data_IF_552808819145
#
_entry.id   IF_552808819145
#
_cell.length_a   1.000
_cell.length_b   1.000
_cell.length_c   1.000
_cell.angle_alpha   90.00
_cell.angle_beta   90.00
_cell.angle_gamma   90.00
#
_symmetry.space_group_name_H-M   'P 1'
#
loop_
_entity.id
_entity.type
_entity.pdbx_description
1 polymer ?
#
# COMPACT_ATOMS: atom_id res chain seq x y z
N UNK A 1 7.63 -42.00 -13.01
CA UNK A 1 8.35 -41.47 -12.05
C UNK A 1 7.01 -40.72 -11.52
N UNK A 2 6.41 -40.41 -12.09
CA UNK A 2 5.24 -39.48 -11.36
C UNK A 2 4.25 -40.33 -10.90
N UNK A 3 3.55 -41.64 -11.48
CA UNK A 3 2.79 -42.66 -11.23
C UNK A 3 2.56 -43.12 -9.94
N UNK A 4 3.90 -43.93 -9.60
CA UNK A 4 4.52 -44.61 -8.62
C UNK A 4 4.43 -43.36 -7.25
N UNK A 5 3.69 -41.99 -7.22
CA UNK A 5 4.10 -41.09 -5.91
C UNK A 5 2.65 -40.79 -5.74
N UNK A 6 2.45 -40.25 -4.23
CA UNK A 6 0.97 -39.65 -4.26
C UNK A 6 0.87 -38.19 -3.84
N UNK A 7 1.92 -37.57 -3.71
CA UNK A 7 1.92 -35.93 -3.52
C UNK A 7 3.32 -36.06 -3.52
N UNK A 8 3.51 -34.39 -4.20
CA UNK A 8 4.82 -33.57 -3.77
C UNK A 8 4.84 -32.39 -2.55
N UNK A 9 5.72 -32.56 -2.53
CA UNK A 9 6.34 -31.51 -1.64
C UNK A 9 7.18 -30.46 -1.79
N UNK A 10 7.26 -29.09 -2.33
CA UNK A 10 8.46 -28.61 -2.57
C UNK A 10 8.91 -27.85 -1.42
N UNK A 11 10.53 -27.85 -0.92
CA UNK A 11 10.92 -27.02 0.19
C UNK A 11 11.23 -25.88 -0.92
N UNK A 12 10.53 -24.40 -0.42
CA UNK A 12 11.11 -23.46 -0.61
C UNK A 12 12.40 -22.72 -0.62
N UNK A 13 13.23 -23.14 0.72
CA UNK A 13 14.01 -22.65 0.25
C UNK A 13 15.42 -23.29 -0.36
N UNK A 14 15.37 -24.71 -0.33
CA UNK A 14 16.53 -25.71 -1.30
C UNK A 14 16.04 -25.02 -2.50
N UNK A 15 14.73 -24.88 -3.29
CA UNK A 15 14.75 -24.75 -4.17
C UNK A 15 15.36 -23.43 -4.69
N UNK A 16 15.03 -22.69 -3.90
CA UNK A 16 15.60 -21.24 -4.07
C UNK A 16 17.31 -21.30 -4.46
N UNK A 17 17.96 -22.06 -3.11
CA UNK A 17 19.40 -21.69 -3.26
C UNK A 17 19.31 -23.12 -4.38
N UNK A 18 18.65 -23.66 -4.61
CA UNK A 18 19.62 -24.69 -6.23
C UNK A 18 19.51 -23.99 -7.19
N UNK A 19 18.13 -23.46 -7.72
CA UNK A 19 17.73 -22.64 -8.60
C UNK A 19 18.59 -20.94 -9.12
N UNK A 20 19.20 -20.74 -8.01
CA UNK A 20 19.76 -19.12 -7.72
C UNK A 20 21.03 -19.15 -7.89
N UNK A 21 21.72 -20.63 -7.50
CA UNK A 21 23.05 -21.04 -7.17
C UNK A 21 23.42 -20.58 -6.01
N UNK A 22 22.81 -19.90 -5.15
CA UNK A 22 23.04 -18.83 -3.64
C UNK A 22 23.09 -19.70 -2.45
N UNK A 23 23.75 -19.94 -1.58
CA UNK A 23 23.78 -20.18 -0.55
C UNK A 23 23.78 -19.31 0.52
N UNK A 24 22.45 -19.55 1.49
CA UNK A 24 21.98 -18.23 2.21
C UNK A 24 22.69 -18.27 3.16
N UNK A 25 23.58 -19.44 3.91
CA UNK A 25 24.28 -19.36 5.18
C UNK A 25 25.95 -18.65 4.48
N UNK A 26 26.25 -17.94 3.40
CA UNK A 26 27.02 -17.42 3.06
C UNK A 26 26.85 -16.01 3.04
N UNK A 27 27.34 -15.49 3.98
CA UNK A 27 26.93 -14.04 3.94
C UNK A 27 27.14 -12.75 3.10
N UNK A 28 28.31 -13.27 2.25
CA UNK A 28 28.63 -12.60 0.90
C UNK A 28 28.06 -12.86 -0.68
N UNK A 29 26.80 -13.80 -0.02
CA UNK A 29 26.00 -14.23 -1.45
C UNK A 29 24.83 -13.91 -1.09
N UNK A 30 24.00 -14.28 0.26
CA UNK A 30 22.80 -14.01 0.59
C UNK A 30 22.02 -12.79 -0.14
N UNK A 31 22.60 -12.09 0.04
CA UNK A 31 21.61 -10.64 -0.72
C UNK A 31 21.10 -10.94 -2.01
N UNK A 32 21.45 -12.28 -2.86
CA UNK A 32 21.08 -12.49 -3.78
C UNK A 32 19.82 -13.97 -3.65
N UNK A 33 19.22 -14.14 -2.69
CA UNK A 33 18.56 -14.77 -2.05
C UNK A 33 17.45 -14.20 -2.03
N UNK A 34 16.08 -14.43 -3.13
CA UNK A 34 15.24 -13.93 -3.19
C UNK A 34 14.34 -14.42 -3.79
N UNK A 35 13.30 -15.14 -2.76
CA UNK A 35 12.39 -16.26 -3.45
C UNK A 35 11.03 -15.31 -4.38
N UNK A 36 11.44 -14.04 -4.29
CA UNK A 36 10.74 -13.39 -5.49
C UNK A 36 11.17 -13.24 -6.93
N UNK A 37 12.37 -13.92 -7.28
CA UNK A 37 12.72 -13.95 -8.87
C UNK A 37 12.10 -14.53 -9.43
N UNK A 38 11.28 -13.71 -10.81
CA UNK A 38 10.33 -13.95 -11.76
C UNK A 38 10.97 -15.98 -12.11
N UNK A 39 12.32 -15.73 -12.55
CA UNK A 39 12.45 -17.10 -13.02
C UNK A 39 12.60 -18.40 -11.19
N UNK A 40 12.68 -18.33 -10.37
CA UNK A 40 11.74 -19.05 -9.43
C UNK A 40 10.32 -19.24 -9.15
N UNK A 41 9.22 -17.81 -9.97
CA UNK A 41 8.40 -18.14 -10.04
C UNK A 41 7.45 -18.53 -10.87
N UNK A 42 8.37 -19.01 -12.24
CA UNK A 42 8.16 -19.69 -13.16
C UNK A 42 8.58 -20.94 -13.26
N UNK A 43 9.78 -21.45 -12.60
CA UNK A 43 9.92 -22.53 -11.82
C UNK A 43 8.72 -23.51 -11.35
N UNK A 44 7.79 -22.85 -9.98
CA UNK A 44 7.40 -23.23 -9.58
C UNK A 44 6.01 -23.10 -10.18
N UNK A 45 5.42 -22.37 -10.77
CA UNK A 45 4.50 -22.55 -12.32
C UNK A 45 4.60 -23.71 -12.85
N UNK A 46 5.68 -23.80 -13.02
CA UNK A 46 5.50 -25.06 -14.32
C UNK A 46 5.43 -26.49 -13.73
N UNK A 47 6.40 -26.28 -12.14
CA UNK A 47 6.45 -27.87 -11.45
C UNK A 47 4.84 -28.28 -10.60
N UNK A 48 4.32 -27.00 -10.88
CA UNK A 48 2.66 -27.21 -10.11
C UNK A 48 1.38 -27.71 -11.33
N UNK A 49 2.08 -26.61 -12.58
CA UNK A 49 1.10 -27.20 -13.45
C UNK A 49 1.34 -29.06 -13.88
N UNK A 50 2.60 -29.16 -14.07
CA UNK A 50 3.12 -30.38 -14.48
C UNK A 50 2.78 -31.54 -13.59
N UNK A 51 2.42 -31.57 -12.07
CA UNK A 51 2.06 -32.08 -11.24
C UNK A 51 0.58 -32.07 -11.54
N UNK A 52 -0.15 -31.44 -11.30
CA UNK A 52 -2.02 -31.47 -11.67
C UNK A 52 -2.35 -31.71 -12.83
N UNK A 53 -0.77 -31.42 -14.08
CA UNK A 53 -1.84 -32.36 -14.97
C UNK A 53 -1.90 -34.07 -15.05
N UNK A 54 -1.40 -34.48 -13.68
CA UNK A 54 -1.04 -36.08 -13.58
C UNK A 54 -2.23 -36.33 -12.16
N UNK A 55 -2.97 -35.26 -12.22
CA UNK A 55 -3.78 -35.66 -11.28
C UNK A 55 -3.34 -35.66 -9.74
N UNK A 56 -1.93 -34.89 -9.47
CA UNK A 56 -1.41 -35.66 -8.08
C UNK A 56 -1.75 -34.22 -7.22
N UNK A 57 -1.69 -34.13 -6.25
CA UNK A 57 -1.26 -33.21 -5.08
C UNK A 57 -0.17 -32.69 -5.03
N UNK A 58 0.16 -31.13 -4.83
CA UNK A 58 1.18 -30.65 -4.53
C UNK A 58 1.47 -29.36 -3.37
N UNK A 59 2.14 -29.77 -2.25
CA UNK A 59 2.02 -29.02 -1.42
C UNK A 59 3.67 -27.96 -1.25
N UNK A 60 3.64 -26.93 -0.57
CA UNK A 60 5.01 -26.02 -0.19
C UNK A 60 5.34 -26.12 0.74
N UNK A 61 6.23 -25.81 1.54
CA UNK A 61 7.22 -25.97 2.96
C UNK A 61 7.93 -24.81 2.85
N UNK A 62 8.26 -24.47 4.28
CA UNK A 62 9.65 -23.75 4.17
C UNK A 62 8.85 -22.33 4.63
N UNK A 63 9.86 -21.84 4.60
CA UNK A 63 9.55 -19.46 5.22
C UNK A 63 8.72 -19.41 4.53
N UNK A 64 8.84 -19.53 3.05
CA UNK A 64 8.07 -19.08 2.08
C UNK A 64 6.56 -19.00 2.38
N UNK A 65 5.85 -19.85 2.56
CA UNK A 65 4.75 -20.38 2.57
C UNK A 65 4.03 -19.55 3.76
N UNK A 66 4.83 -19.36 5.04
CA UNK A 66 4.13 -18.63 6.17
C UNK A 66 4.40 -16.83 5.55
N UNK A 67 5.25 -16.34 4.68
CA UNK A 67 5.14 -15.10 4.55
C UNK A 67 4.08 -14.65 3.94
N UNK A 68 3.21 -13.81 4.80
CA UNK A 68 1.80 -13.10 4.52
C UNK A 68 1.74 -12.32 2.85
N UNK A 69 3.33 -11.76 3.00
CA UNK A 69 3.57 -10.52 2.20
C UNK A 69 3.24 -11.34 0.87
N UNK A 70 3.24 -12.66 0.60
CA UNK A 70 3.81 -13.42 -1.00
C UNK A 70 2.35 -14.48 -1.39
N UNK A 71 1.96 -14.65 -0.10
CA UNK A 71 0.46 -15.36 0.01
C UNK A 71 -0.43 -15.21 -1.01
N UNK A 72 -0.39 -13.88 -2.17
CA UNK A 72 -1.37 -13.89 -3.58
C UNK A 72 -0.62 -14.57 -4.56
N UNK A 73 0.79 -14.53 -4.45
CA UNK A 73 1.57 -15.29 -5.87
C UNK A 73 1.29 -17.27 -5.25
N UNK A 74 1.32 -17.49 -4.10
CA UNK A 74 1.03 -18.73 -3.63
C UNK A 74 -0.42 -19.23 -3.56
N UNK A 75 -1.01 -18.18 -3.81
CA UNK A 75 -2.49 -18.91 -4.11
C UNK A 75 -2.65 -18.79 -5.88
N UNK A 76 -2.12 -17.79 -6.31
CA UNK A 76 -2.13 -17.70 -7.80
C UNK A 76 -1.37 -19.14 -8.34
N UNK A 77 -0.47 -19.68 -7.64
CA UNK A 77 0.11 -21.05 -8.12
C UNK A 77 -0.58 -22.18 -8.40
N UNK A 78 -1.57 -22.19 -7.22
CA UNK A 78 -2.44 -23.14 -7.16
C UNK A 78 -2.17 -24.17 -6.43
N UNK A 79 -1.85 -23.94 -5.26
CA UNK A 79 -0.77 -25.34 -4.77
C UNK A 79 -1.95 -25.80 -3.74
N UNK A 80 -1.61 -27.04 -3.71
CA UNK A 80 -2.83 -28.14 -2.86
C UNK A 80 -2.64 -27.44 -0.97
N UNK A 81 -1.69 -27.45 -0.96
CA UNK A 81 -0.98 -27.14 0.42
C UNK A 81 0.12 -25.80 0.62
N UNK A 82 -0.07 -25.87 2.19
CA UNK A 82 0.82 -24.35 2.52
C UNK A 82 1.40 -25.11 3.79
N UNK A 83 2.20 -25.61 4.14
CA UNK A 83 3.01 -26.26 5.61
C UNK A 83 3.66 -25.17 5.99
N UNK A 84 3.40 -24.61 7.16
CA UNK A 84 3.72 -23.47 8.48
C UNK A 84 3.65 -23.85 9.50
N UNK A 85 4.49 -22.76 10.53
CA UNK A 85 4.32 -23.20 12.01
C UNK A 85 2.50 -23.06 12.86
N UNK A 86 2.35 -23.95 13.85
CA UNK A 86 0.88 -23.71 14.31
C UNK A 86 0.77 -22.10 14.27
N UNK A 87 1.45 -21.07 14.72
CA UNK A 87 1.12 -20.26 15.29
C UNK A 87 1.19 -19.04 13.94
N UNK A 88 1.43 -18.99 13.36
CA UNK A 88 1.16 -18.50 11.35
C UNK A 88 -0.05 -18.71 10.86
N UNK A 89 -0.98 -20.02 11.19
CA UNK A 89 -1.92 -20.77 10.45
C UNK A 89 -3.24 -20.16 10.81
N UNK A 90 -3.57 -19.16 11.56
CA UNK A 90 -5.20 -18.65 12.10
C UNK A 90 -4.32 -16.73 11.17
N UNK A 91 -3.58 -16.81 11.22
CA UNK A 91 -3.51 -15.46 10.75
C UNK A 91 -3.55 -15.18 9.12
N UNK A 92 -2.71 -16.65 8.50
CA UNK A 92 -2.73 -17.01 6.85
C UNK A 92 -4.39 -17.02 6.14
N UNK A 93 -5.17 -18.26 7.36
CA UNK A 93 -6.03 -18.57 6.72
C UNK A 93 -7.08 -17.10 6.86
N UNK A 94 -7.27 -16.39 7.86
CA UNK A 94 -7.90 -14.87 7.68
C UNK A 94 -7.24 -14.28 6.29
N UNK A 95 -6.31 -14.24 5.99
CA UNK A 95 -6.16 -13.39 4.92
C UNK A 95 -6.44 -14.57 3.65
N UNK A 96 -6.26 -15.43 3.43
CA UNK A 96 -6.63 -16.57 2.63
C UNK A 96 -8.32 -16.19 2.20
N UNK A 97 -8.89 -15.83 3.10
CA UNK A 97 -10.37 -15.89 3.09
C UNK A 97 -11.10 -14.54 2.31
N UNK A 98 -9.83 -13.34 2.10
CA UNK A 98 -9.52 -11.84 1.41
C UNK A 98 -9.55 -12.20 0.31
N UNK A 99 -8.94 -13.26 -0.45
CA UNK A 99 -8.03 -13.25 -1.73
C UNK A 99 -8.99 -13.83 -2.45
N UNK A 100 -9.11 -13.03 -3.50
CA UNK A 100 -9.83 -13.86 -5.09
C UNK A 100 -9.22 -14.75 -5.80
N UNK A 101 -8.76 -15.95 -5.83
CA UNK A 101 -7.85 -16.95 -7.11
C UNK A 101 -7.77 -16.66 -8.06
N UNK A 102 -8.64 -15.92 -9.06
CA UNK A 102 -7.99 -15.38 -10.24
C UNK A 102 -7.54 -14.20 -10.14
N UNK A 103 -7.67 -13.41 -9.33
CA UNK A 103 -7.30 -11.95 -9.02
C UNK A 103 -5.30 -12.31 -8.89
N UNK A 104 -5.90 -13.23 -7.93
CA UNK A 104 -4.28 -13.53 -7.81
C UNK A 104 -3.69 -14.88 -8.62
N UNK A 105 -4.26 -14.85 -9.45
CA UNK A 105 -3.49 -15.56 -11.21
C UNK A 105 -3.03 -15.03 -11.99
N UNK A 106 -3.91 -13.71 -11.77
CA UNK A 106 -3.23 -12.76 -13.07
C UNK A 106 -2.13 -12.03 -12.32
N UNK A 107 -1.82 -11.63 -10.98
CA UNK A 107 -0.95 -11.02 -10.31
C UNK A 107 0.01 -12.39 -10.48
N UNK A 108 0.15 -13.25 -10.48
CA UNK A 108 1.39 -14.40 -10.64
C UNK A 108 1.29 -14.13 -12.16
N UNK A 109 0.95 -14.31 -13.01
CA UNK A 109 1.39 -14.01 -14.60
C UNK A 109 1.64 -13.06 -14.57
N UNK A 110 1.60 -11.67 -14.06
CA UNK A 110 2.13 -10.21 -14.44
C UNK A 110 3.17 -10.86 -13.71
N UNK A 111 3.74 -10.92 -12.45
CA UNK A 111 5.02 -10.89 -11.36
C UNK A 111 5.92 -12.12 -12.57
N UNK A 112 5.55 -13.17 -12.73
CA UNK A 112 6.84 -13.64 -14.15
C UNK A 112 6.99 -13.41 -15.23
N UNK A 113 6.07 -11.93 -15.45
CA UNK A 113 7.14 -11.00 -16.63
C UNK A 113 7.97 -10.03 -16.28
N UNK A 114 7.75 -9.78 -14.78
CA UNK A 114 8.96 -9.09 -14.07
C UNK A 114 10.44 -9.33 -14.74
N UNK A 115 11.14 -8.53 -14.57
CA UNK A 115 13.03 -8.51 -15.22
C UNK A 115 13.14 -8.69 -13.50
N UNK A 116 12.97 -8.25 -12.60
CA UNK A 116 13.52 -8.06 -10.98
C UNK A 116 12.99 -8.51 -10.14
N UNK A 117 13.07 -8.63 -8.96
CA UNK A 117 12.37 -8.69 -7.68
C UNK A 117 11.47 -7.95 -7.44
N UNK A 118 12.07 -6.45 -7.20
CA UNK A 118 11.90 -5.36 -6.95
C UNK A 118 10.94 -5.11 -7.75
N UNK A 119 10.42 -5.24 -9.07
CA UNK A 119 9.30 -5.24 -9.86
C UNK A 119 8.24 -6.11 -9.26
N UNK A 120 8.59 -7.24 -9.28
CA UNK A 120 7.15 -8.38 -8.15
C UNK A 120 7.23 -7.75 -7.11
N UNK A 121 7.91 -7.23 -6.23
CA UNK A 121 7.93 -6.38 -4.55
C UNK A 121 6.62 -5.50 -5.10
N UNK A 122 6.63 -4.50 -6.07
CA UNK A 122 6.22 -2.97 -5.73
C UNK A 122 4.32 -3.87 -6.36
N UNK A 123 4.28 -5.07 -7.61
CA UNK A 123 3.34 -5.73 -7.84
C UNK A 123 2.35 -6.11 -6.75
N UNK A 124 3.38 -6.55 -5.87
CA UNK A 124 2.77 -7.59 -4.58
C UNK A 124 2.37 -6.13 -3.58
N UNK A 125 2.41 -4.90 -3.71
CA UNK A 125 2.63 -3.55 -3.19
C UNK A 125 1.02 -3.53 -3.68
N UNK A 126 0.99 -3.03 -4.68
CA UNK A 126 -0.22 -2.78 -6.12
C UNK A 126 -1.34 -3.41 -5.47
N UNK A 127 -1.13 -4.85 -5.53
CA UNK A 127 -2.09 -5.77 -5.22
C UNK A 127 -2.55 -5.84 -3.67
N UNK A 128 -2.27 -5.75 -2.94
CA UNK A 128 -2.69 -5.53 -1.41
C UNK A 128 -3.72 -4.24 -1.36
N UNK A 129 -2.92 -3.36 -2.57
CA UNK A 129 -3.78 -2.06 -1.98
C UNK A 129 -5.00 -1.63 -2.79
N UNK A 130 -5.50 -2.64 -4.05
CA UNK A 130 -6.45 -3.02 -4.54
C UNK A 130 -7.48 -3.54 -3.80
N UNK A 131 -6.86 -4.36 -3.16
CA UNK A 131 -7.81 -4.85 -2.17
C UNK A 131 -8.31 -5.24 -0.54
N UNK A 132 -7.55 -3.33 -0.47
CA UNK A 132 -7.69 -2.66 0.51
C UNK A 132 -8.38 -1.82 0.39
N UNK A 133 -10.13 -1.74 0.39
CA UNK A 133 -10.75 -0.78 0.30
C UNK A 133 -11.12 0.16 1.58
N UNK A 134 -9.70 0.57 1.98
CA UNK A 134 -9.52 1.47 2.90
C UNK A 134 -10.18 2.93 2.54
N UNK A 135 -11.10 3.55 3.24
CA UNK A 135 -12.06 4.79 3.07
C UNK A 135 -10.96 5.63 2.87
N UNK A 136 -10.89 6.56 2.52
CA UNK A 136 -10.21 7.70 1.60
C UNK A 136 -9.80 8.72 3.05
N UNK A 137 -10.77 8.68 4.11
CA UNK A 137 -10.02 9.25 5.25
C UNK A 137 -10.53 8.11 6.40
N UNK A 138 -9.77 8.12 7.53
CA UNK A 138 -9.98 7.66 8.83
C UNK A 138 -9.43 8.45 9.91
N UNK A 139 -9.77 8.22 11.13
CA UNK A 139 -9.26 9.12 12.09
C UNK A 139 -8.02 8.90 12.35
N UNK A 140 -7.16 7.98 12.21
CA UNK A 140 -5.51 7.71 11.69
C UNK A 140 -4.69 8.53 11.13
N UNK A 141 -5.83 9.32 9.95
CA UNK A 141 -5.10 10.21 9.09
C UNK A 141 -5.10 11.58 9.58
N UNK A 142 -5.83 11.49 10.85
CA UNK A 142 -5.99 13.22 10.76
C UNK A 142 -5.49 13.69 13.03
N UNK A 143 -4.69 14.89 12.77
CA UNK A 143 -3.63 15.15 13.44
C UNK A 143 -4.47 16.61 14.03
N UNK A 144 -4.58 16.47 15.03
CA UNK A 144 -4.86 17.62 15.62
C UNK A 144 -3.99 18.02 16.99
N UNK A 145 -4.21 19.72 16.95
CA UNK A 145 -3.71 21.01 17.96
C UNK A 145 -1.87 20.04 17.71
N UNK A 146 -1.17 19.94 16.36
CA UNK A 146 0.21 19.59 16.51
C UNK A 146 1.01 21.27 16.52
N UNK A 147 2.39 20.82 17.20
CA UNK A 147 3.15 22.20 17.53
C UNK A 147 3.76 22.36 16.03
N UNK A 148 3.61 22.08 14.73
CA UNK A 148 4.36 22.35 13.84
C UNK A 148 4.32 23.83 13.22
N UNK A 149 5.46 24.62 13.23
CA UNK A 149 5.81 25.82 13.03
C UNK A 149 5.77 26.32 11.43
N UNK A 150 6.04 25.20 10.88
CA UNK A 150 6.69 25.85 9.19
C UNK A 150 5.76 24.78 8.16
N UNK A 151 5.62 25.54 7.09
CA UNK A 151 4.97 24.55 6.05
C UNK A 151 6.20 23.45 5.65
N UNK A 152 7.32 23.16 6.02
CA UNK A 152 8.21 22.09 5.70
C UNK A 152 7.74 21.12 6.88
N UNK A 153 7.76 21.64 8.36
CA UNK A 153 7.63 20.69 9.57
C UNK A 153 5.84 20.27 9.18
N UNK A 154 4.82 20.37 8.60
CA UNK A 154 3.34 20.53 8.54
C UNK A 154 3.69 19.15 6.90
N UNK A 155 4.19 19.70 5.73
CA UNK A 155 4.70 18.47 4.62
C UNK A 155 5.03 17.44 5.31
N UNK A 156 6.38 17.25 6.01
CA UNK A 156 7.08 16.41 7.03
C UNK A 156 6.21 15.43 7.52
N UNK A 157 5.62 16.15 8.54
CA UNK A 157 4.47 15.41 9.61
C UNK A 157 3.18 14.61 9.28
N UNK A 158 2.81 15.38 8.18
CA UNK A 158 1.58 14.83 7.65
C UNK A 158 2.18 13.28 7.00
N UNK A 159 3.29 13.44 5.77
CA UNK A 159 3.54 12.12 5.10
C UNK A 159 4.47 11.29 6.09
N UNK A 160 4.88 11.44 7.39
CA UNK A 160 5.10 10.53 8.10
C UNK A 160 4.31 10.29 8.90
N UNK A 161 2.77 10.53 8.72
CA UNK A 161 1.78 10.37 9.66
C UNK A 161 1.28 9.41 8.86
N UNK A 162 1.22 9.41 7.20
CA UNK A 162 0.94 8.45 6.30
C UNK A 162 1.52 7.18 6.53
N UNK A 163 2.99 7.11 6.48
CA UNK A 163 3.58 5.96 6.64
C UNK A 163 3.27 5.49 8.12
N UNK A 164 3.14 5.96 9.17
CA UNK A 164 2.33 5.22 10.40
C UNK A 164 1.15 4.46 10.43
N UNK A 165 0.18 5.48 9.35
CA UNK A 165 -1.42 4.98 9.13
C UNK A 165 -1.36 3.63 7.90
N UNK A 166 0.06 3.25 7.60
CA UNK A 166 -0.10 2.01 6.36
C UNK A 166 -0.57 2.87 5.25
N UNK A 167 -0.02 4.30 4.87
CA UNK A 167 -0.97 4.50 3.62
C UNK A 167 0.19 5.13 2.57
N UNK A 168 1.60 4.83 3.15
CA UNK A 168 2.54 5.44 2.26
C UNK A 168 3.43 4.15 2.96
N UNK A 169 4.46 3.85 1.66
CA UNK A 169 6.07 3.04 1.96
C UNK A 169 7.05 4.03 2.11
N UNK A 170 7.22 4.80 1.22
CA UNK A 170 8.25 6.05 1.12
C UNK A 170 7.84 7.73 1.26
N UNK A 171 8.21 8.08 2.35
CA UNK A 171 7.42 9.18 2.91
C UNK A 171 8.03 10.29 2.00
N UNK A 172 9.76 9.97 2.55
CA UNK A 172 10.43 11.23 1.82
C UNK A 172 10.54 11.16 0.27
N UNK A 173 9.65 10.18 -0.48
CA UNK A 173 9.44 10.28 -1.58
C UNK A 173 7.81 11.27 -2.27
N UNK A 174 7.24 11.19 -1.41
CA UNK A 174 6.07 11.17 -1.55
C UNK A 174 5.98 12.63 -1.04
N UNK A 175 6.89 13.32 0.19
CA UNK A 175 6.93 14.73 -0.23
C UNK A 175 7.69 15.40 -1.20
N UNK A 176 8.93 14.59 -1.66
CA UNK A 176 9.04 15.43 -2.88
C UNK A 176 8.02 15.84 -3.61
N UNK A 177 7.28 14.53 -4.11
CA UNK A 177 6.42 14.76 -5.34
C UNK A 177 5.14 15.91 -4.77
N UNK A 178 5.11 16.40 -3.28
CA UNK A 178 4.69 17.35 -3.04
C UNK A 178 4.83 18.25 -2.97
N UNK A 179 6.38 18.53 -2.77
CA UNK A 179 6.70 19.65 -3.10
C UNK A 179 7.16 20.50 -4.50
N UNK A 180 7.28 19.35 -5.28
CA UNK A 180 6.59 19.34 -6.63
C UNK A 180 5.95 20.50 -6.91
N UNK A 181 4.62 19.57 -6.71
CA UNK A 181 3.72 20.76 -6.90
C UNK A 181 3.21 22.09 -6.21
N UNK A 182 3.74 21.91 -5.08
CA UNK A 182 3.50 23.26 -4.56
C UNK A 182 4.48 24.16 -4.64
N UNK A 183 5.66 24.26 -5.56
CA UNK A 183 6.50 25.36 -6.36
C UNK A 183 6.00 25.61 -7.42
N UNK A 184 4.70 24.91 -7.83
CA UNK A 184 4.26 25.60 -9.16
C UNK A 184 3.30 26.31 -9.07
N UNK A 185 2.74 26.60 -7.84
CA UNK A 185 2.17 27.68 -7.20
C UNK A 185 1.29 26.96 -5.86
N UNK A 186 1.40 27.92 -4.72
CA UNK A 186 0.60 28.10 -3.18
C UNK A 186 -0.11 27.36 -3.30
N UNK A 187 -0.46 26.44 -2.46
CA UNK A 187 -1.80 25.78 -2.35
C UNK A 187 -2.50 26.36 -1.19
N UNK A 188 -1.96 27.70 -0.54
CA UNK A 188 -3.41 27.95 0.20
C UNK A 188 -4.23 28.65 -0.37
N UNK A 189 -5.48 28.77 0.53
CA UNK A 189 -6.64 28.78 -0.43
C UNK A 189 -7.35 30.33 0.69
N UNK A 190 -6.43 30.54 1.22
CA UNK A 190 -6.82 31.70 2.16
C UNK A 190 -8.00 31.30 3.41
N UNK A 191 -8.47 32.06 3.95
CA UNK A 191 -9.01 31.88 5.35
C UNK A 191 -8.41 30.67 6.13
N UNK A 192 -7.36 30.56 6.27
CA UNK A 192 -6.31 29.94 7.50
C UNK A 192 -6.95 28.28 6.82
N UNK A 193 -6.96 28.35 5.83
CA UNK A 193 -6.75 27.16 4.64
C UNK A 193 -5.70 26.58 4.04
N UNK A 194 -4.97 25.71 3.96
CA UNK A 194 -4.35 25.06 3.02
C UNK A 194 -4.78 23.60 1.84
N UNK A 195 -4.55 22.99 1.04
CA UNK A 195 -5.07 21.69 0.41
C UNK A 195 -3.52 21.52 -0.37
N UNK A 196 -2.54 20.93 0.19
CA UNK A 196 -1.56 20.44 -0.42
C UNK A 196 -1.79 19.31 -0.73
N UNK A 197 -1.92 18.51 -2.48
CA UNK A 197 -2.09 17.67 -2.82
C UNK A 197 -1.07 17.13 -4.38
N UNK A 198 -0.74 16.16 -4.15
CA UNK A 198 0.04 14.99 -5.26
C UNK A 198 -0.54 13.80 -6.00
N UNK A 199 -0.32 13.29 -7.20
CA UNK A 199 -0.62 12.20 -7.59
C UNK A 199 0.66 11.27 -7.42
N UNK A 200 0.91 10.71 -6.68
CA UNK A 200 2.32 9.78 -6.10
C UNK A 200 2.86 8.20 -6.67
N UNK A 201 3.55 7.68 -6.84
CA UNK A 201 3.55 6.23 -6.98
C UNK A 201 4.00 5.74 -5.20
N UNK A 202 4.71 6.42 -4.14
CA UNK A 202 4.87 6.34 -3.30
C UNK A 202 3.63 6.25 -2.10
N UNK A 203 2.59 6.79 -2.39
CA UNK A 203 0.95 6.43 -1.74
C UNK A 203 0.11 5.04 -1.97
N UNK A 204 0.10 4.29 -1.25
CA UNK A 204 -0.26 3.28 -1.23
C UNK A 204 -1.23 2.94 -1.24
N UNK A 205 -2.39 3.71 -0.32
CA UNK A 205 -3.73 4.12 -0.45
C UNK A 205 -3.96 5.35 -0.91
N UNK A 206 -4.60 5.83 -1.88
CA UNK A 206 -5.67 7.65 -1.54
C UNK A 206 -5.80 7.77 -0.71
N UNK A 207 -5.68 8.94 -0.29
CA UNK A 207 -5.97 9.21 1.08
C UNK A 207 -5.93 10.90 1.23
N UNK A 208 -7.19 11.42 2.58
CA UNK A 208 -7.44 12.58 2.44
C UNK A 208 -6.53 12.90 4.03
N UNK A 209 -5.40 13.34 4.79
CA UNK A 209 -5.36 13.60 5.56
C UNK A 209 -5.24 15.44 6.35
N UNK A 210 -5.65 15.64 7.56
CA UNK A 210 -6.13 16.87 8.11
C UNK A 210 -4.90 17.21 9.45
N UNK A 211 -4.61 18.17 8.93
CA UNK A 211 -3.90 19.04 10.30
C UNK A 211 -4.55 19.91 10.82
N UNK A 212 -5.01 20.11 12.03
CA UNK A 212 -5.12 21.37 12.41
C UNK A 212 -3.91 21.72 13.13
N UNK A 213 -3.51 22.59 12.84
CA UNK A 213 -2.41 23.20 13.89
C UNK A 213 -2.59 23.96 15.04
N UNK A 214 -1.25 23.77 16.06
CA UNK A 214 -1.91 24.95 17.08
C UNK A 214 -1.26 26.38 16.79
N UNK A 215 -0.88 26.47 16.18
CA UNK A 215 -0.52 28.30 15.42
C UNK A 215 -1.12 28.14 14.11
N UNK A 216 -1.23 29.24 13.16
CA UNK A 216 -1.23 29.18 12.04
C UNK A 216 0.18 29.41 11.75
N UNK A 217 0.56 28.62 10.55
CA UNK A 217 1.53 29.20 10.21
C UNK A 217 2.10 29.58 8.55
N UNK A 218 3.07 30.09 7.97
CA UNK A 218 2.94 31.01 6.52
C UNK A 218 2.68 29.73 5.84
N UNK A 219 1.91 29.86 4.44
CA UNK A 219 1.47 29.55 3.24
C UNK A 219 1.87 29.83 1.83
N UNK A 220 2.80 30.70 1.58
CA UNK A 220 3.00 31.57 0.32
C UNK A 220 2.67 32.86 1.11
N UNK A 221 1.51 33.63 0.25
CA UNK A 221 1.14 35.21 0.58
C UNK A 221 -0.17 34.74 1.45
N UNK A 222 -0.54 33.29 1.76
CA UNK A 222 -1.30 33.47 3.00
C UNK A 222 -1.05 32.85 4.77
N UNK A 223 -1.83 32.68 5.57
CA UNK A 223 -1.44 31.55 6.53
C UNK A 223 -2.63 30.22 6.67
N UNK A 224 -1.93 29.44 6.96
CA UNK A 224 -2.24 28.19 7.44
C UNK A 224 -2.53 27.45 8.39
N UNK A 225 -3.89 27.24 9.29
CA UNK A 225 -4.00 26.27 10.22
C UNK A 225 -4.74 25.28 10.20
N UNK A 226 -5.04 25.21 8.92
CA UNK A 226 -6.13 23.69 9.01
C UNK A 226 -5.63 23.26 7.53
N UNK A 227 -4.96 22.26 7.65
CA UNK A 227 -4.41 21.80 6.32
C UNK A 227 -4.74 20.15 6.12
N UNK A 228 -5.49 20.21 4.75
CA UNK A 228 -5.89 19.07 4.02
C UNK A 228 -5.33 18.62 2.92
N UNK A 229 -4.65 17.72 3.29
CA UNK A 229 -3.95 17.22 2.23
C UNK A 229 -4.53 16.05 1.36
N UNK A 230 -4.38 15.72 0.16
CA UNK A 230 -4.72 15.00 -0.73
C UNK A 230 -4.08 14.10 -1.27
N UNK A 231 -3.70 12.98 -1.03
CA UNK A 231 -2.29 12.16 -1.59
C UNK A 231 -3.61 11.23 -2.65
N UNK A 232 -3.07 11.05 -3.88
CA UNK A 232 -3.51 10.35 -4.83
C UNK A 232 -2.51 9.01 -5.71
N UNK A 233 -3.07 8.03 -5.75
CA UNK A 233 -2.05 6.92 -5.85
C UNK A 233 -2.37 6.87 -7.52
N UNK A 234 -0.91 6.79 -8.02
CA UNK A 234 -0.64 7.00 -9.84
C UNK A 234 -1.97 5.81 -10.44
N UNK A 235 -1.76 4.54 -9.38
CA UNK A 235 -1.86 3.12 -10.09
C UNK A 235 -3.44 2.99 -10.18
N UNK A 236 -4.14 4.29 -8.77
CA UNK A 236 -5.90 3.76 -9.24
C UNK A 236 -6.63 4.66 -10.44
N UNK A 237 -7.43 3.60 -10.44
CA UNK A 237 -8.11 3.85 -11.62
C UNK A 237 -9.22 4.50 -11.64
N UNK A 238 -9.21 5.98 -12.33
CA UNK A 238 -10.61 6.93 -12.34
C UNK A 238 -9.93 8.73 -11.93
N UNK A 239 -11.16 9.52 -12.52
CA UNK A 239 -11.06 10.57 -12.42
C UNK A 239 -11.83 10.81 -11.08
N UNK A 240 -12.65 9.99 -10.28
CA UNK A 240 -12.73 9.92 -9.11
C UNK A 240 -12.37 10.95 -8.06
N UNK A 241 -10.98 10.93 -7.25
CA UNK A 241 -9.94 11.80 -6.96
C UNK A 241 -10.10 13.41 -7.14
N UNK A 242 -9.96 13.59 -8.55
CA UNK A 242 -10.24 14.81 -9.22
C UNK A 242 -11.40 15.54 -8.76
N UNK A 243 -12.74 14.55 -8.95
CA UNK A 243 -14.16 15.28 -7.87
C UNK A 243 -13.89 15.78 -6.64
N UNK A 244 -13.02 14.45 -6.38
CA UNK A 244 -13.08 14.72 -4.46
C UNK A 244 -12.65 16.43 -4.50
N UNK A 245 -11.64 16.84 -4.91
CA UNK A 245 -10.43 17.68 -4.91
C UNK A 245 -11.43 18.74 -5.53
N UNK A 246 -12.06 18.76 -6.04
CA UNK A 246 -12.76 19.94 -6.40
C UNK A 246 -13.86 20.65 -5.61
N UNK A 247 -14.61 19.33 -5.03
CA UNK A 247 -15.72 19.50 -4.37
C UNK A 247 -15.04 20.00 -2.96
N UNK A 248 -13.96 19.72 -2.29
CA UNK A 248 -13.63 19.75 -1.27
C UNK A 248 -13.16 21.32 -1.40
N UNK A 249 -12.32 22.35 -2.36
CA UNK A 249 -12.37 23.40 -2.81
C UNK A 249 -13.22 24.48 -2.74
N UNK A 250 -14.47 23.94 -3.28
CA UNK A 250 -15.15 24.37 -3.51
C UNK A 250 -16.29 24.71 -2.44
N UNK A 251 -16.21 23.27 -1.01
CA UNK A 251 -16.83 24.05 -0.09
C UNK A 251 -15.97 24.55 1.43
N UNK A 252 -14.67 24.29 1.40
CA UNK A 252 -14.13 25.20 1.67
C UNK A 252 -14.53 26.99 1.37
N UNK A 253 -14.96 27.32 0.42
CA UNK A 253 -15.62 28.13 0.16
C UNK A 253 -16.68 29.22 1.06
N UNK A 254 -17.41 28.00 1.65
CA UNK A 254 -18.55 28.26 2.29
C UNK A 254 -17.85 28.24 3.74
N UNK A 255 -18.62 29.30 4.44
CA UNK A 255 -18.31 29.76 5.80
C UNK A 255 -18.67 28.87 7.22
N UNK A 256 -19.36 28.16 6.86
CA UNK A 256 -20.36 27.07 7.77
C UNK A 256 -19.25 26.25 7.51
N UNK A 257 -19.15 25.44 6.60
CA UNK A 257 -18.65 24.10 6.74
C UNK A 257 -16.88 24.78 7.17
N UNK A 258 -16.23 25.89 6.95
CA UNK A 258 -14.93 26.00 7.75
C UNK A 258 -15.13 25.72 9.05
N UNK A 259 -16.54 26.56 9.23
CA UNK A 259 -16.88 27.34 11.14
C UNK A 259 -16.86 25.32 11.55
N UNK A 260 -17.22 24.27 10.74
CA UNK A 260 -17.28 23.11 11.50
C UNK A 260 -16.55 22.22 10.99
N UNK A 261 -15.59 22.34 10.34
CA UNK A 261 -14.17 21.75 10.38
C UNK A 261 -13.11 22.52 11.87
N UNK A 262 -13.05 23.90 12.04
CA UNK A 262 -12.25 24.47 12.68
C UNK A 262 -12.84 24.01 14.65
N UNK A 263 -14.29 24.19 14.58
CA UNK A 263 -14.96 23.55 15.97
C UNK A 263 -15.12 22.32 16.21
N UNK A 264 -14.85 21.14 15.23
CA UNK A 264 -14.80 19.95 15.60
C UNK A 264 -13.67 19.57 16.79
N UNK A 265 -14.41 19.12 18.06
CA UNK A 265 -13.00 18.66 18.87
C UNK A 265 -12.47 17.10 18.58
N UNK A 266 -12.71 16.38 18.07
CA UNK A 266 -12.39 14.94 17.26
C UNK A 266 -12.03 15.08 16.08
N UNK A 267 -10.82 13.79 16.05
CA UNK A 267 -10.52 13.30 15.05
C UNK A 267 -11.79 12.37 14.09
N UNK A 268 -12.77 11.90 14.60
CA UNK A 268 -13.67 11.21 14.35
C UNK A 268 -15.11 12.07 13.60
N UNK A 269 -15.13 13.15 14.53
CA UNK A 269 -16.18 14.35 14.19
C UNK A 269 -15.77 14.78 12.50
N UNK A 270 -13.92 15.07 12.50
CA UNK A 270 -13.43 15.33 11.44
C UNK A 270 -13.84 14.65 10.38
N UNK A 271 -13.43 13.27 10.59
CA UNK A 271 -13.83 12.69 9.70
C UNK A 271 -14.89 12.28 8.86
N UNK A 272 -16.12 12.17 9.67
CA UNK A 272 -17.66 12.37 9.40
C UNK A 272 -17.77 13.37 8.66
N UNK A 273 -17.69 14.45 8.88
CA UNK A 273 -17.66 15.75 8.18
C UNK A 273 -17.57 15.42 7.01
N UNK A 274 -16.01 15.26 6.84
CA UNK A 274 -15.74 15.22 5.48
C UNK A 274 -16.36 13.87 4.70
N UNK A 275 -16.40 12.70 4.82
CA UNK A 275 -17.17 11.54 4.60
C UNK A 275 -18.81 12.27 4.30
N UNK A 276 -19.41 13.09 4.91
CA UNK A 276 -20.77 13.26 4.58
C UNK A 276 -20.57 14.57 3.46
N UNK A 277 -19.59 15.40 3.58
CA UNK A 277 -20.02 16.84 2.83
C UNK A 277 -19.13 16.34 1.62
N UNK A 278 -18.19 14.86 1.32
CA UNK A 278 -17.44 14.89 -0.14
C UNK A 278 -18.31 13.52 -0.48
N UNK A 279 -19.40 13.57 -0.33
CA UNK A 279 -20.08 11.36 -0.56
C UNK A 279 -19.02 10.79 -1.05
N UNK A 280 -18.04 10.67 0.05
CA UNK A 280 -17.13 9.51 0.38
C UNK A 280 -17.75 8.28 1.36
#
# INVERSE_FOLDING_TARGET
>A
CCEEIDFFSIGSNDLTQYLLAVDRDNARVTRHYNSLNPAFLRALDYAVQAVHRQGKWIGLCGELGAKGSVLPLLVGLGLDELSMSAPSIPATKARLAQLDSRACRQLLNQAMQCRTSLEVEHLLAQFRMTQQDAPLITPQCITLNSDWRSKEEVIKGMTDNLLLAGRCRYPRKLEADLWAREAVFSTGLGFSFAIPHSKSEHIEQSTISVARLAQPVAWGDDEAQFVIMLTLNKHSAGDQHMRIFSRLARRIMHAEFRQSLVTAQSSEAIAALLQRELEL
#
